data_IF_102756356248
#
_entry.id   IF_102756356248
#
_cell.length_a   1.000
_cell.length_b   1.000
_cell.length_c   1.000
_cell.angle_alpha   90.00
_cell.angle_beta   90.00
_cell.angle_gamma   90.00
#
_symmetry.space_group_name_H-M   'P 1'
#
loop_
_entity.id
_entity.type
_entity.pdbx_description
1 polymer ?
#
# COMPACT_ATOMS: atom_id res chain seq x y z
N UNK A 1 27.98 -18.77 86.56
CA UNK A 1 28.25 -20.40 85.76
C UNK A 1 27.14 -20.92 85.31
N UNK A 2 26.98 -21.80 84.18
CA UNK A 2 27.61 -21.98 83.15
C UNK A 2 26.79 -22.61 82.07
N UNK A 3 26.80 -21.96 81.31
CA UNK A 3 25.92 -22.58 79.72
C UNK A 3 26.19 -23.86 79.90
N UNK A 4 24.84 -24.61 79.11
CA UNK A 4 24.50 -26.28 78.36
C UNK A 4 24.24 -25.49 77.25
N UNK A 5 24.69 -25.57 75.90
CA UNK A 5 24.32 -25.71 74.93
C UNK A 5 23.77 -27.11 74.54
N UNK A 6 22.32 -27.28 74.32
CA UNK A 6 21.38 -28.40 73.87
C UNK A 6 22.01 -28.59 72.70
N UNK A 7 22.77 -29.71 72.96
CA UNK A 7 22.99 -30.43 70.94
C UNK A 7 21.88 -31.14 71.13
N UNK A 8 21.39 -30.36 69.79
CA UNK A 8 20.15 -30.87 69.04
C UNK A 8 20.66 -32.43 68.05
N UNK A 9 19.73 -33.54 68.82
CA UNK A 9 19.94 -34.79 68.20
C UNK A 9 20.43 -34.76 66.12
N UNK A 10 20.76 -35.06 65.44
CA UNK A 10 21.06 -34.69 64.38
C UNK A 10 20.29 -36.01 63.83
N UNK A 11 19.14 -36.48 64.52
CA UNK A 11 18.04 -37.05 63.75
C UNK A 11 17.04 -36.57 63.54
N UNK A 12 16.83 -35.36 64.45
CA UNK A 12 15.33 -34.88 64.41
C UNK A 12 15.49 -33.62 62.86
N UNK A 13 16.12 -32.73 62.62
CA UNK A 13 16.50 -31.89 61.95
C UNK A 13 16.68 -32.47 60.28
N UNK A 14 16.91 -33.79 60.22
CA UNK A 14 16.51 -34.58 58.97
C UNK A 14 15.33 -34.81 58.72
N UNK A 15 14.85 -34.89 59.36
CA UNK A 15 13.19 -35.74 59.28
C UNK A 15 12.09 -34.22 58.88
N UNK A 16 12.99 -32.85 58.81
CA UNK A 16 12.04 -32.09 58.03
C UNK A 16 12.46 -31.55 56.88
N UNK A 17 13.70 -32.36 56.50
CA UNK A 17 14.31 -31.48 55.16
C UNK A 17 13.69 -33.10 54.00
N UNK A 18 13.59 -33.84 54.50
CA UNK A 18 12.41 -34.87 53.17
C UNK A 18 10.96 -34.76 53.08
N UNK A 19 10.72 -33.44 53.12
CA UNK A 19 9.05 -33.09 52.64
C UNK A 19 9.09 -32.64 50.97
N UNK A 20 9.58 -33.60 50.30
CA UNK A 20 9.49 -33.41 48.80
C UNK A 20 7.58 -33.13 48.91
N UNK A 21 6.67 -32.43 47.96
CA UNK A 21 5.76 -32.43 47.65
C UNK A 21 5.36 -33.51 46.91
N UNK A 22 4.44 -34.45 47.22
CA UNK A 22 3.74 -35.51 46.33
C UNK A 22 3.44 -35.02 44.85
N UNK A 23 4.32 -35.52 43.85
CA UNK A 23 4.39 -35.22 42.83
C UNK A 23 2.49 -35.87 42.76
N UNK A 24 1.79 -34.83 42.49
CA UNK A 24 0.32 -35.08 41.97
C UNK A 24 0.26 -35.74 40.77
N UNK A 25 0.05 -36.65 40.53
CA UNK A 25 -0.13 -37.73 39.56
C UNK A 25 -1.56 -36.96 38.70
N UNK A 26 -0.72 -35.83 38.07
CA UNK A 26 -1.35 -35.33 36.53
C UNK A 26 -1.93 -36.25 35.64
N UNK A 27 -3.34 -36.49 36.11
CA UNK A 27 -4.61 -37.28 35.22
C UNK A 27 -4.20 -37.19 33.47
N UNK A 28 -3.69 -38.26 33.35
CA UNK A 28 -2.98 -38.66 31.65
C UNK A 28 -4.61 -37.85 30.95
N UNK A 29 -5.83 -38.41 31.11
CA UNK A 29 -6.94 -37.79 30.81
C UNK A 29 -7.18 -36.03 30.86
N UNK A 30 -6.54 -35.55 31.87
CA UNK A 30 -6.54 -33.87 31.64
C UNK A 30 -5.39 -33.71 30.67
N UNK A 31 -4.23 -33.94 30.51
CA UNK A 31 -3.48 -33.87 29.29
C UNK A 31 -4.44 -34.17 27.96
N UNK A 32 -4.60 -35.34 27.79
CA UNK A 32 -5.47 -35.53 26.51
C UNK A 32 -6.61 -34.84 26.33
N UNK A 33 -6.96 -34.14 27.22
CA UNK A 33 -8.46 -32.79 27.59
C UNK A 33 -7.97 -31.95 26.82
N UNK A 34 -6.66 -31.40 27.38
CA UNK A 34 -6.21 -30.01 26.99
C UNK A 34 -5.49 -29.99 25.43
N UNK A 35 -4.55 -31.51 25.32
CA UNK A 35 -4.62 -31.35 23.98
C UNK A 35 -5.50 -31.66 22.86
N UNK A 36 -6.67 -32.11 23.02
CA UNK A 36 -7.82 -32.40 22.57
C UNK A 36 -8.68 -31.14 22.16
N UNK A 37 -8.58 -30.68 23.26
CA UNK A 37 -9.17 -29.02 23.28
C UNK A 37 -8.33 -28.13 22.42
N UNK A 38 -6.92 -27.81 22.25
CA UNK A 38 -6.52 -27.00 21.53
C UNK A 38 -6.01 -27.57 20.48
N UNK A 39 -6.20 -28.64 19.48
CA UNK A 39 -6.21 -29.17 18.52
C UNK A 39 -7.65 -29.02 17.99
N UNK A 40 -8.92 -28.77 18.57
CA UNK A 40 -9.88 -28.27 18.22
C UNK A 40 -9.97 -26.74 17.81
N UNK A 41 -9.60 -26.03 18.84
CA UNK A 41 -9.30 -24.89 18.92
C UNK A 41 -8.52 -24.36 18.15
N UNK A 42 -7.53 -24.89 17.35
CA UNK A 42 -6.39 -24.63 16.13
C UNK A 42 -6.73 -24.76 15.15
N UNK A 43 -8.04 -25.95 14.94
CA UNK A 43 -8.45 -26.66 13.20
C UNK A 43 -9.89 -25.08 12.90
N UNK A 44 -10.22 -24.96 14.09
CA UNK A 44 -11.42 -23.86 14.61
C UNK A 44 -11.13 -22.65 13.64
N UNK A 45 -9.79 -22.41 14.42
CA UNK A 45 -8.99 -21.43 13.95
C UNK A 45 -8.45 -20.32 12.47
N UNK A 46 -8.21 -21.67 12.45
CA UNK A 46 -7.50 -22.21 10.71
C UNK A 46 -8.38 -21.98 9.86
N UNK A 47 -9.54 -22.90 10.18
CA UNK A 47 -10.98 -23.12 9.21
C UNK A 47 -11.73 -21.70 9.14
N UNK A 48 -11.49 -20.74 10.47
CA UNK A 48 -12.34 -19.46 10.26
C UNK A 48 -11.73 -18.58 9.61
N UNK A 49 -10.13 -18.57 9.75
CA UNK A 49 -9.11 -17.36 8.98
C UNK A 49 -9.44 -17.96 7.14
N UNK A 50 -8.96 -18.78 7.19
CA UNK A 50 -9.82 -19.45 5.26
C UNK A 50 -11.02 -19.64 4.58
N UNK A 51 -11.87 -19.02 5.40
CA UNK A 51 -13.74 -19.28 5.30
C UNK A 51 -13.02 -17.42 4.92
N UNK A 52 -13.23 -16.71 6.00
CA UNK A 52 -12.99 -14.87 5.91
C UNK A 52 -12.00 -14.53 5.01
N UNK A 53 -10.84 -15.18 4.59
CA UNK A 53 -9.69 -15.18 3.58
C UNK A 53 -10.37 -15.58 2.57
N UNK A 54 -11.21 -16.47 1.95
CA UNK A 54 -12.04 -16.80 1.01
C UNK A 54 -12.96 -15.67 0.60
N UNK A 55 -13.97 -15.63 1.54
CA UNK A 55 -14.97 -14.77 1.55
C UNK A 55 -14.63 -13.06 0.73
N UNK A 56 -13.39 -12.42 1.91
CA UNK A 56 -12.62 -11.09 1.46
C UNK A 56 -12.20 -11.06 0.03
N UNK A 57 -11.30 -12.36 -0.43
CA UNK A 57 -10.92 -12.32 -1.57
C UNK A 57 -11.93 -12.35 -2.81
N UNK A 58 -12.91 -13.40 -2.37
CA UNK A 58 -14.22 -13.00 -4.03
C UNK A 58 -14.77 -11.73 -3.81
N UNK A 59 -14.63 -10.98 -2.72
CA UNK A 59 -15.55 -9.44 -3.09
C UNK A 59 -14.49 -8.45 -3.15
N UNK A 60 -13.31 -9.06 -2.98
CA UNK A 60 -12.30 -7.76 -3.05
C UNK A 60 -11.67 -8.21 -4.90
N UNK A 61 -11.59 -9.44 -5.85
CA UNK A 61 -11.54 -9.41 -7.14
C UNK A 61 -12.61 -8.86 -8.05
N UNK A 62 -13.51 -8.09 -7.87
CA UNK A 62 -14.55 -7.46 -8.26
C UNK A 62 -14.36 -5.75 -8.21
N UNK A 63 -13.78 -5.69 -6.88
CA UNK A 63 -13.34 -4.31 -6.21
C UNK A 63 -12.41 -3.64 -6.61
N UNK A 64 -10.91 -4.69 -7.02
CA UNK A 64 -9.83 -4.60 -7.53
C UNK A 64 -9.89 -4.08 -8.72
N UNK A 65 -10.54 -4.81 -9.62
CA UNK A 65 -10.75 -4.30 -10.99
C UNK A 65 -11.40 -2.94 -11.11
N UNK A 66 -12.57 -2.85 -10.14
CA UNK A 66 -12.80 -1.21 -10.63
C UNK A 66 -12.24 -0.25 -10.03
N UNK A 67 -11.49 -0.27 -9.25
CA UNK A 67 -10.62 0.34 -8.27
C UNK A 67 -8.80 0.78 -9.05
N UNK A 68 -8.27 -0.69 -9.44
CA UNK A 68 -7.47 -0.59 -10.34
C UNK A 68 -8.03 -0.08 -11.88
N UNK A 69 -9.41 -0.16 -12.77
CA UNK A 69 -9.66 0.76 -13.67
C UNK A 69 -9.76 1.92 -13.20
N UNK A 70 -10.25 2.45 -11.51
CA UNK A 70 -10.59 3.97 -11.52
C UNK A 70 -9.05 4.38 -11.03
N UNK A 71 -7.79 4.20 -10.71
CA UNK A 71 -6.69 4.10 -10.43
C UNK A 71 -6.03 3.92 -11.68
N UNK A 72 -6.09 3.15 -12.35
CA UNK A 72 -5.78 3.91 -13.74
C UNK A 72 -5.89 4.77 -14.72
N UNK A 73 -7.68 5.27 -14.14
CA UNK A 73 -8.06 6.69 -15.04
C UNK A 73 -7.55 7.74 -14.17
N UNK A 74 -7.33 7.40 -13.22
CA UNK A 74 -6.93 8.42 -11.56
C UNK A 74 -5.34 8.52 -11.82
N UNK A 75 -4.65 7.80 -12.07
CA UNK A 75 -3.17 7.66 -12.15
C UNK A 75 -2.88 7.54 -14.29
N UNK A 76 -3.78 7.64 -14.69
CA UNK A 76 -3.06 8.73 -15.85
C UNK A 76 -3.76 9.62 -15.56
N UNK A 77 -2.70 10.89 -15.62
CA UNK A 77 -3.01 12.05 -14.90
C UNK A 77 -3.02 12.85 -16.18
N UNK A 78 -4.24 13.01 -16.03
CA UNK A 78 -4.91 13.76 -17.66
C UNK A 78 -3.49 13.83 -18.99
N UNK A 79 -3.15 12.23 -19.26
CA UNK A 79 -2.41 12.30 -20.49
C UNK A 79 -3.13 13.04 -21.53
N UNK A 80 -2.92 14.13 -21.43
CA UNK A 80 -3.57 15.35 -22.67
C UNK A 80 -3.75 14.01 -23.78
N UNK A 81 -5.18 13.86 -23.94
CA UNK A 81 -5.62 13.87 -24.84
C UNK A 81 -5.45 14.80 -25.85
N UNK A 82 -3.72 14.87 -26.38
CA UNK A 82 -2.87 15.19 -27.19
C UNK A 82 -4.26 14.91 -28.71
N UNK A 83 -4.57 16.16 -29.45
CA UNK A 83 -5.52 16.05 -30.62
C UNK A 83 -4.74 14.96 -31.29
N UNK A 84 -5.52 13.62 -31.41
CA UNK A 84 -5.18 12.40 -32.41
C UNK A 84 -4.93 12.81 -33.61
N UNK A 85 -4.15 13.05 -34.27
CA UNK A 85 -4.23 13.06 -35.73
C UNK A 85 -2.95 14.20 -36.26
N UNK A 86 -2.73 14.27 -37.08
CA UNK A 86 -2.08 15.42 -38.25
C UNK A 86 -2.93 16.30 -38.25
N UNK A 87 -2.76 17.92 -38.81
CA UNK A 87 -3.62 19.10 -39.28
C UNK A 87 -4.81 18.28 -40.33
N UNK A 88 -6.23 19.42 -39.78
CA UNK A 88 -6.93 18.81 -40.85
C UNK A 88 -5.99 19.24 -42.16
N UNK A 89 -6.67 18.54 -43.05
CA UNK A 89 -6.10 18.83 -44.85
C UNK A 89 -6.81 20.65 -45.25
N UNK A 90 -7.24 20.96 -44.70
CA UNK A 90 -8.08 23.02 -44.95
C UNK A 90 -8.12 23.08 -43.89
N UNK A 91 -7.61 24.28 -43.05
CA UNK A 91 -7.40 24.92 -41.99
C UNK A 91 -9.35 25.27 -41.65
N UNK A 92 -9.43 24.71 -40.77
CA UNK A 92 -10.54 25.03 -40.09
C UNK A 92 -10.51 26.18 -38.87
N UNK A 93 -12.16 26.61 -38.69
CA UNK A 93 -11.98 27.32 -37.91
C UNK A 93 -11.80 27.01 -36.03
N UNK A 94 -12.02 25.60 -36.27
CA UNK A 94 -11.76 25.17 -35.17
C UNK A 94 -10.51 24.48 -34.96
N UNK A 95 -9.61 24.58 -35.58
CA UNK A 95 -8.31 23.76 -35.85
C UNK A 95 -7.39 25.22 -35.31
N UNK A 96 -7.80 26.04 -36.22
CA UNK A 96 -7.07 27.29 -36.11
C UNK A 96 -7.04 27.66 -34.14
N UNK A 97 -8.17 27.57 -33.72
CA UNK A 97 -8.39 27.76 -32.20
C UNK A 97 -7.29 27.30 -31.70
N UNK A 98 -7.56 25.43 -31.90
CA UNK A 98 -7.10 24.98 -31.02
C UNK A 98 -5.06 24.63 -31.02
N UNK A 99 -4.79 25.35 -32.44
CA UNK A 99 -3.17 25.65 -32.58
C UNK A 99 -3.27 27.02 -31.57
N UNK A 100 -4.05 28.20 -31.96
CA UNK A 100 -3.37 29.49 -31.68
C UNK A 100 -3.87 29.37 -29.86
N UNK A 101 -4.50 28.28 -28.87
CA UNK A 101 -4.65 28.48 -27.95
C UNK A 101 -5.96 28.92 -27.51
N UNK A 102 -6.81 29.42 -28.59
CA UNK A 102 -7.76 30.38 -28.03
C UNK A 102 -9.19 30.23 -28.50
N UNK A 103 -10.38 30.51 -27.89
CA UNK A 103 -11.52 30.39 -28.06
C UNK A 103 -11.82 30.18 -29.30
N UNK A 104 -12.91 29.28 -30.27
CA UNK A 104 -13.07 29.98 -31.65
C UNK A 104 -14.09 31.54 -31.42
N UNK A 105 -14.63 31.61 -30.33
CA UNK A 105 -15.09 32.74 -30.57
C UNK A 105 -14.42 33.85 -29.94
N UNK A 106 -12.92 34.13 -30.23
CA UNK A 106 -11.87 35.07 -29.25
C UNK A 106 -12.16 36.62 -30.81
N UNK A 107 -12.08 37.43 -29.94
CA UNK A 107 -12.38 38.79 -31.13
C UNK A 107 -10.79 39.37 -31.20
N UNK A 108 -10.84 39.86 -32.20
CA UNK A 108 -9.45 39.95 -33.38
C UNK A 108 -8.19 40.32 -32.47
N UNK A 109 -8.41 40.85 -31.96
CA UNK A 109 -7.24 41.55 -30.62
C UNK A 109 -6.73 40.21 -30.26
N UNK A 110 -7.30 39.30 -29.35
CA UNK A 110 -6.38 38.58 -28.99
C UNK A 110 -5.77 37.09 -29.94
N UNK A 111 -6.67 36.97 -31.02
CA UNK A 111 -6.09 36.61 -32.11
C UNK A 111 -4.67 36.38 -32.37
N UNK A 112 -4.35 37.92 -32.58
CA UNK A 112 -3.43 38.54 -33.16
C UNK A 112 -2.11 38.31 -32.07
N UNK A 113 -2.52 38.38 -30.84
CA UNK A 113 -1.87 38.53 -29.72
C UNK A 113 -1.42 36.95 -29.61
N UNK A 114 -1.72 36.05 -30.11
CA UNK A 114 -1.87 34.29 -29.84
C UNK A 114 -1.10 34.19 -31.04
N UNK A 115 -1.44 35.10 -32.09
CA UNK A 115 -0.39 34.65 -33.70
C UNK A 115 1.04 34.99 -33.07
N UNK A 116 1.03 35.99 -32.79
CA UNK A 116 2.23 36.93 -32.84
C UNK A 116 3.69 36.10 -31.43
N UNK A 117 2.68 35.34 -30.48
CA UNK A 117 3.54 34.94 -29.37
C UNK A 117 4.29 33.49 -30.27
N UNK A 118 3.05 32.24 -30.52
CA UNK A 118 3.33 31.25 -31.38
C UNK A 118 4.39 31.41 -32.21
N UNK A 119 4.40 32.75 -33.13
CA UNK A 119 5.23 33.18 -34.46
C UNK A 119 6.64 33.34 -33.92
N UNK A 120 6.48 34.08 -32.40
CA UNK A 120 8.17 34.03 -31.72
C UNK A 120 8.60 33.45 -31.18
N UNK A 121 8.00 32.22 -30.71
CA UNK A 121 8.30 30.71 -30.44
C UNK A 121 9.03 29.66 -31.00
N UNK A 122 7.97 29.78 -32.13
CA UNK A 122 8.85 28.95 -33.64
C UNK A 122 9.26 29.47 -33.94
N UNK A 123 9.81 30.48 -34.03
CA UNK A 123 10.69 31.07 -35.25
C UNK A 123 11.52 30.55 -35.48
N UNK A 124 12.27 30.08 -36.45
CA UNK A 124 13.48 29.51 -37.39
C UNK A 124 14.72 29.47 -36.25
N UNK A 125 15.34 31.34 -36.63
CA UNK A 125 16.13 32.01 -36.19
C UNK A 125 16.17 31.33 -34.64
N UNK A 126 15.44 31.33 -33.59
CA UNK A 126 15.60 31.04 -32.37
C UNK A 126 15.61 29.50 -32.01
N UNK A 127 14.95 28.55 -32.63
CA UNK A 127 15.41 27.03 -32.46
C UNK A 127 16.90 26.49 -32.42
N UNK A 128 17.73 27.30 -33.11
CA UNK A 128 19.37 27.23 -33.15
C UNK A 128 19.90 27.62 -31.69
N UNK A 129 19.32 28.15 -31.29
CA UNK A 129 19.85 28.50 -30.05
C UNK A 129 19.34 28.04 -28.54
N UNK A 130 18.01 27.32 -28.80
CA UNK A 130 17.62 26.59 -27.75
C UNK A 130 18.11 24.88 -27.52
N UNK A 131 18.69 24.28 -28.87
CA UNK A 131 19.48 23.46 -28.59
C UNK A 131 20.56 23.57 -28.20
N UNK A 132 21.71 24.51 -28.48
CA UNK A 132 22.96 24.77 -27.57
C UNK A 132 23.01 24.56 -26.12
N UNK A 133 22.13 25.48 -25.22
CA UNK A 133 21.45 25.41 -24.09
C UNK A 133 21.49 24.12 -23.27
N UNK A 134 20.72 23.03 -24.05
CA UNK A 134 20.57 21.67 -23.40
C UNK A 134 21.93 20.83 -24.07
N UNK A 135 22.95 21.04 -24.88
CA UNK A 135 23.86 20.38 -24.82
C UNK A 135 25.16 20.60 -24.47
N UNK A 136 25.33 22.00 -23.33
CA UNK A 136 25.88 22.03 -22.67
C UNK A 136 26.05 22.17 -21.30
N UNK A 137 24.59 22.04 -20.74
CA UNK A 137 24.53 21.76 -19.56
C UNK A 137 24.16 20.09 -18.77
#
# INVERSE_FOLDING_TARGET
MAGHGGILPAGEALRYAEYSPPQAKRSDTDIDRGLARSLIAVGLGIAALGFAGRYAFQIWKPLGQVITETAKKISAPTFSSYYKGGFEQKMSRREASLILGVSPSAGKAKIRAAHRRIMILNHPDKVEMEIYVSYVL
#
